data_IF_476746386633
#
_entry.id   IF_476746386633
#
_cell.length_a   1.000
_cell.length_b   1.000
_cell.length_c   1.000
_cell.angle_alpha   90.00
_cell.angle_beta   90.00
_cell.angle_gamma   90.00
#
_symmetry.space_group_name_H-M   'P 1'
#
loop_
_entity.id
_entity.type
_entity.pdbx_description
1 polymer ?
#
# COMPACT_ATOMS: atom_id res chain seq x y z
N UNK A 1 6.88 -1.84 25.08
CA UNK A 1 7.65 -2.55 23.94
C UNK A 1 6.75 -3.43 23.32
N UNK A 2 6.10 -3.28 22.19
CA UNK A 2 5.84 -4.05 20.94
C UNK A 2 6.99 -4.78 20.76
N UNK A 3 7.03 -5.91 20.67
CA UNK A 3 7.56 -7.04 20.20
C UNK A 3 7.68 -6.68 18.91
N UNK A 4 8.53 -6.19 18.03
CA UNK A 4 8.86 -6.00 16.56
C UNK A 4 9.74 -6.76 15.76
N UNK A 5 9.26 -8.27 16.46
CA UNK A 5 10.12 -9.32 15.19
C UNK A 5 9.17 -10.29 14.70
N UNK A 6 7.74 -9.59 14.98
CA UNK A 6 6.36 -10.91 14.37
C UNK A 6 6.25 -10.86 12.81
N UNK A 7 7.08 -10.19 11.78
CA UNK A 7 6.98 -10.47 10.11
C UNK A 7 7.95 -9.48 9.87
N UNK A 8 9.04 -10.82 9.00
CA UNK A 8 10.18 -10.56 8.18
C UNK A 8 8.70 -10.76 6.50
N UNK A 9 10.42 -10.03 6.09
CA UNK A 9 10.49 -10.02 4.28
C UNK A 9 9.70 -11.23 4.02
N UNK A 10 9.98 -12.52 4.47
CA UNK A 10 9.66 -13.82 4.00
C UNK A 10 7.92 -13.82 4.17
N UNK A 11 7.50 -13.41 5.21
CA UNK A 11 6.07 -13.81 5.96
C UNK A 11 4.94 -12.89 5.32
N UNK A 12 5.32 -11.88 4.50
CA UNK A 12 4.65 -10.61 3.92
C UNK A 12 5.07 -10.71 2.06
N UNK A 13 5.97 -10.93 2.06
CA UNK A 13 6.59 -10.79 0.30
C UNK A 13 5.41 -11.94 -0.70
N UNK A 14 5.59 -11.28 -1.79
CA UNK A 14 4.91 -12.16 -2.73
C UNK A 14 5.93 -13.04 -3.44
N UNK A 15 5.89 -14.53 -3.91
CA UNK A 15 6.73 -15.46 -4.08
C UNK A 15 6.58 -15.08 -5.74
N UNK A 16 5.52 -15.45 -6.25
CA UNK A 16 5.22 -15.17 -7.65
C UNK A 16 5.69 -13.77 -8.21
N UNK A 17 7.16 -13.83 -8.66
CA UNK A 17 7.32 -12.74 -9.38
C UNK A 17 7.66 -12.46 -10.61
N UNK A 18 6.75 -11.93 -11.47
CA UNK A 18 7.25 -11.41 -12.58
C UNK A 18 8.71 -10.32 -13.04
N UNK A 19 9.31 -11.22 -13.94
CA UNK A 19 10.89 -10.26 -13.97
C UNK A 19 10.80 -10.37 -15.59
N UNK A 20 11.73 -9.49 -16.14
CA UNK A 20 12.31 -9.02 -17.11
C UNK A 20 13.80 -9.08 -17.39
N UNK A 21 14.34 -9.20 -18.52
CA UNK A 21 15.57 -8.98 -18.50
C UNK A 21 16.19 -7.75 -19.22
N UNK A 22 17.06 -6.80 -19.39
CA UNK A 22 17.56 -5.53 -19.27
C UNK A 22 17.16 -5.22 -21.13
N UNK A 23 17.68 -6.75 -22.44
CA UNK A 23 17.21 -7.02 -23.81
C UNK A 23 15.65 -6.88 -23.64
N UNK A 24 15.03 -7.01 -23.22
CA UNK A 24 12.86 -6.81 -23.12
C UNK A 24 12.69 -5.38 -23.70
N UNK A 25 12.01 -4.92 -24.75
CA UNK A 25 11.49 -4.31 -24.86
C UNK A 25 10.80 -3.56 -24.10
N UNK A 26 10.58 -2.12 -23.99
CA UNK A 26 9.73 -1.51 -23.20
C UNK A 26 8.34 -2.24 -23.39
N UNK A 27 7.79 -1.90 -24.68
CA UNK A 27 6.63 -2.07 -24.81
C UNK A 27 6.04 -4.04 -24.35
N UNK A 28 7.18 -4.86 -24.48
CA UNK A 28 6.59 -6.18 -23.64
C UNK A 28 6.96 -6.02 -22.73
N UNK A 29 7.46 -5.06 -21.38
CA UNK A 29 7.55 -5.07 -20.16
C UNK A 29 5.84 -4.46 -19.57
N UNK A 30 6.05 -3.33 -20.29
CA UNK A 30 4.31 -2.86 -20.25
C UNK A 30 3.11 -3.72 -20.07
N UNK A 31 3.39 -4.17 -21.27
CA UNK A 31 1.99 -5.74 -21.63
C UNK A 31 2.30 -6.62 -20.32
N UNK A 32 3.24 -6.94 -20.13
CA UNK A 32 3.65 -7.30 -18.63
C UNK A 32 3.26 -7.14 -17.50
N UNK A 33 3.49 -5.55 -17.19
CA UNK A 33 3.19 -5.15 -16.00
C UNK A 33 1.56 -4.93 -16.13
N UNK A 34 0.73 -4.77 -17.43
CA UNK A 34 -0.81 -4.65 -17.36
C UNK A 34 -1.37 -6.10 -16.86
N UNK A 35 -0.53 -7.15 -18.10
CA UNK A 35 -1.16 -8.47 -17.96
C UNK A 35 -1.44 -8.96 -16.31
N UNK A 36 0.09 -8.74 -15.91
CA UNK A 36 0.14 -9.00 -14.09
C UNK A 36 -0.36 -8.28 -12.73
N UNK A 37 -0.94 -7.10 -13.87
CA UNK A 37 -1.44 -6.27 -12.99
C UNK A 37 -0.62 -5.44 -11.71
N UNK A 38 0.66 -5.66 -11.89
CA UNK A 38 1.93 -4.86 -11.13
C UNK A 38 1.96 -3.39 -11.87
N UNK A 39 2.68 -2.39 -10.41
CA UNK A 39 3.33 -1.30 -11.66
C UNK A 39 4.97 -1.55 -11.15
N UNK A 40 5.80 -2.10 -11.37
CA UNK A 40 6.93 -2.18 -11.76
C UNK A 40 7.48 -4.00 -11.97
N UNK A 41 8.75 -4.12 -12.41
CA UNK A 41 9.32 -5.59 -12.48
C UNK A 41 10.99 -5.13 -12.26
N UNK A 42 11.17 -6.40 -11.52
CA UNK A 42 12.85 -6.66 -10.78
C UNK A 42 13.17 -6.90 -12.67
N UNK A 43 14.28 -6.26 -12.44
CA UNK A 43 15.16 -7.02 -14.37
C UNK A 43 16.28 -7.93 -13.77
N UNK A 44 16.58 -8.96 -14.33
CA UNK A 44 17.19 -9.99 -13.66
C UNK A 44 18.15 -10.01 -15.15
N UNK A 45 19.86 -10.72 -15.24
CA UNK A 45 20.48 -11.16 -15.77
C UNK A 45 19.99 -12.68 -16.39
N UNK A 46 20.81 -13.06 -17.39
CA UNK A 46 20.87 -14.59 -17.57
C UNK A 46 21.11 -15.26 -16.71
N UNK A 47 22.00 -15.37 -15.74
CA UNK A 47 22.03 -16.12 -15.18
C UNK A 47 21.06 -16.06 -13.89
N UNK A 48 20.19 -14.85 -13.78
CA UNK A 48 18.61 -14.80 -12.67
C UNK A 48 19.56 -14.11 -11.86
N UNK A 49 20.57 -13.23 -11.68
CA UNK A 49 20.82 -12.61 -11.09
C UNK A 49 19.87 -10.88 -11.30
N UNK A 50 19.44 -10.09 -10.15
CA UNK A 50 18.83 -8.78 -10.12
C UNK A 50 19.95 -7.72 -10.32
N UNK A 51 19.65 -7.23 -11.21
CA UNK A 51 20.43 -5.93 -12.42
C UNK A 51 19.68 -4.58 -11.93
N UNK A 52 18.68 -4.39 -12.22
CA UNK A 52 18.22 -3.33 -12.13
C UNK A 52 15.93 -3.42 -11.33
N UNK A 53 15.67 -2.53 -11.45
CA UNK A 53 14.28 -2.57 -11.46
C UNK A 53 14.02 -1.45 -12.39
N UNK A 54 12.11 -1.74 -12.94
CA UNK A 54 11.77 -1.04 -13.98
C UNK A 54 10.08 -0.79 -13.33
N UNK A 55 9.87 0.28 -12.92
CA UNK A 55 8.51 1.06 -12.53
C UNK A 55 7.75 1.76 -13.44
N UNK A 56 6.45 1.90 -12.93
CA UNK A 56 5.54 3.34 -13.81
C UNK A 56 6.21 4.55 -13.53
N UNK A 57 7.24 4.92 -12.73
CA UNK A 57 8.20 6.49 -12.35
C UNK A 57 8.93 6.23 -13.23
N UNK A 58 9.66 5.31 -14.03
CA UNK A 58 10.79 5.31 -14.77
C UNK A 58 10.35 5.16 -16.06
N UNK A 59 8.81 4.84 -16.75
CA UNK A 59 8.69 5.16 -18.05
C UNK A 59 7.35 6.38 -17.63
N UNK A 60 7.12 7.14 -16.77
CA UNK A 60 6.44 8.42 -16.90
C UNK A 60 7.38 9.42 -16.79
N UNK A 61 8.67 9.23 -16.62
CA UNK A 61 9.58 10.43 -15.71
C UNK A 61 9.45 10.98 -14.75
N UNK A 62 8.94 10.56 -13.73
CA UNK A 62 8.25 11.16 -12.46
C UNK A 62 9.91 11.24 -11.49
N UNK A 63 11.16 10.67 -12.08
CA UNK A 63 11.98 11.22 -11.69
C UNK A 63 12.62 12.23 -11.67
N UNK A 64 12.55 12.97 -12.90
CA UNK A 64 13.11 14.01 -13.28
C UNK A 64 12.08 15.28 -13.14
N UNK A 65 11.99 15.79 -12.05
CA UNK A 65 10.75 17.25 -12.19
C UNK A 65 9.99 17.42 -13.39
N UNK A 66 8.59 17.30 -13.14
CA UNK A 66 7.71 17.37 -14.60
C UNK A 66 7.85 18.40 -15.70
N UNK A 67 8.70 17.77 -16.62
CA UNK A 67 8.79 18.68 -17.78
C UNK A 67 7.19 19.03 -18.41
N UNK A 68 7.23 20.35 -19.13
CA UNK A 68 5.80 20.55 -19.59
C UNK A 68 5.26 19.57 -20.77
N UNK A 69 6.31 18.46 -20.89
CA UNK A 69 5.84 17.55 -22.45
C UNK A 69 5.14 16.49 -21.47
N UNK A 70 5.70 16.46 -19.87
CA UNK A 70 4.58 14.66 -19.32
C UNK A 70 3.50 15.70 -18.55
N UNK A 71 3.33 16.78 -18.13
CA UNK A 71 2.10 16.98 -17.94
C UNK A 71 1.03 16.93 -19.19
N UNK A 72 1.86 17.35 -19.90
CA UNK A 72 0.48 17.33 -21.34
C UNK A 72 -0.21 15.92 -21.87
N UNK A 73 0.65 15.24 -21.33
CA UNK A 73 0.80 12.94 -21.04
C UNK A 73 -0.78 12.67 -20.40
N UNK A 74 -0.87 13.45 -19.08
CA UNK A 74 -2.30 13.28 -18.24
C UNK A 74 -2.93 13.90 -18.78
N UNK A 75 -3.19 15.32 -19.31
CA UNK A 75 -4.17 15.90 -20.03
C UNK A 75 -4.19 14.94 -20.80
N UNK A 76 -3.67 14.43 -21.90
CA UNK A 76 -4.54 13.33 -23.01
C UNK A 76 -4.92 12.45 -22.78
N UNK A 77 -4.49 11.84 -21.31
CA UNK A 77 -5.14 10.12 -20.22
C UNK A 77 -6.26 10.96 -20.23
N UNK A 78 -6.52 12.41 -19.61
CA UNK A 78 -7.80 12.81 -18.85
C UNK A 78 -8.79 13.01 -20.03
N UNK A 79 -8.01 13.82 -20.82
CA UNK A 79 -9.45 13.96 -21.97
C UNK A 79 -9.88 13.04 -22.64
N UNK A 80 -9.26 12.10 -22.92
CA UNK A 80 -9.89 10.85 -23.33
C UNK A 80 -9.25 10.41 -25.04
N UNK A 81 -8.22 11.18 -24.97
CA UNK A 81 -7.88 10.94 -26.67
C UNK A 81 -6.96 9.58 -26.77
N UNK A 82 -7.13 9.28 -27.76
CA UNK A 82 -6.50 8.47 -28.16
C UNK A 82 -4.62 9.05 -28.08
N UNK A 83 -3.79 7.79 -28.14
CA UNK A 83 -2.53 8.15 -27.03
C UNK A 83 -1.95 8.88 -29.23
N UNK A 84 -1.13 9.73 -28.87
CA UNK A 84 -1.24 10.66 -30.05
C UNK A 84 -0.04 9.71 -30.84
N UNK A 85 -0.77 9.32 -32.09
CA UNK A 85 -0.11 8.55 -33.02
C UNK A 85 1.52 8.64 -33.56
N UNK A 86 2.02 9.72 -33.13
CA UNK A 86 3.34 9.86 -32.95
C UNK A 86 4.44 9.42 -31.78
N UNK A 87 3.58 9.17 -30.64
CA UNK A 87 4.25 8.69 -29.37
C UNK A 87 4.16 7.27 -29.34
N UNK A 88 3.18 6.46 -29.86
CA UNK A 88 3.07 5.24 -29.94
C UNK A 88 3.87 4.60 -30.90
N UNK A 89 4.16 5.46 -32.18
CA UNK A 89 5.03 5.61 -33.18
C UNK A 89 6.26 5.00 -32.41
N UNK A 90 7.04 6.26 -31.69
CA UNK A 90 8.27 6.38 -30.98
C UNK A 90 8.29 5.17 -29.75
N UNK A 91 7.35 4.89 -29.64
CA UNK A 91 7.83 3.63 -28.68
C UNK A 91 7.61 2.49 -29.46
N UNK A 92 7.08 2.23 -30.60
CA UNK A 92 7.20 0.69 -31.66
C UNK A 92 8.42 1.09 -32.26
N UNK A 93 8.68 2.48 -32.81
CA UNK A 93 9.68 2.53 -33.43
C UNK A 93 11.30 2.31 -33.01
N UNK A 94 11.34 2.79 -32.05
CA UNK A 94 12.60 2.63 -30.98
C UNK A 94 12.99 1.28 -30.52
N UNK A 95 12.33 0.13 -30.65
CA UNK A 95 12.66 -0.56 -30.18
C UNK A 95 13.41 -0.67 -28.96
N UNK A 96 12.88 0.31 -27.39
CA UNK A 96 14.06 0.86 -26.65
C UNK A 96 13.88 -0.04 -25.57
N UNK A 97 14.61 -1.16 -25.37
CA UNK A 97 15.28 -1.67 -24.29
C UNK A 97 15.33 -1.15 -23.19
N UNK A 98 14.68 -1.97 -21.89
CA UNK A 98 14.51 -1.64 -20.61
C UNK A 98 15.88 -0.91 -19.76
N UNK A 99 16.87 -1.90 -20.41
CA UNK A 99 18.19 -1.29 -20.09
C UNK A 99 18.82 0.22 -19.85
N UNK A 100 17.80 1.27 -20.85
CA UNK A 100 17.91 1.84 -21.22
C UNK A 100 17.12 3.16 -20.61
N UNK A 101 16.02 2.86 -19.65
CA UNK A 101 14.93 3.46 -18.72
C UNK A 101 15.36 2.83 -17.18
N UNK A 102 15.21 1.57 -16.90
CA UNK A 102 15.86 0.82 -15.33
C UNK A 102 16.80 1.83 -15.05
N UNK A 103 16.07 1.90 -13.60
CA UNK A 103 16.98 2.16 -12.54
C UNK A 103 18.12 0.61 -12.45
N UNK A 104 19.51 0.86 -11.99
CA UNK A 104 20.07 0.10 -12.10
C UNK A 104 20.34 -0.01 -10.45
N UNK A 105 21.13 -1.15 -9.74
CA UNK A 105 21.58 -0.95 -8.43
C UNK A 105 20.39 -1.09 -7.76
N UNK A 106 18.74 -2.11 -7.68
CA UNK A 106 17.99 -2.00 -6.91
C UNK A 106 18.32 -1.92 -4.88
N UNK A 107 17.81 -1.16 -4.37
CA UNK A 107 17.66 -1.47 -2.73
C UNK A 107 17.40 -2.41 -2.83
N UNK A 108 17.70 -3.74 -2.11
CA UNK A 108 17.61 -5.37 -1.93
C UNK A 108 16.92 -5.47 -0.20
N UNK A 109 16.51 -6.32 -0.07
CA UNK A 109 16.29 -7.02 1.74
C UNK A 109 16.49 -8.52 1.51
N UNK A 110 16.65 -9.27 2.69
CA UNK A 110 16.98 -10.62 2.58
C UNK A 110 15.68 -10.87 3.19
N UNK A 111 15.33 -12.30 3.28
CA UNK A 111 13.76 -12.95 3.56
C UNK A 111 13.97 -12.58 5.01
N UNK A 112 14.84 -12.53 5.83
CA UNK A 112 14.30 -12.16 7.36
C UNK A 112 14.85 -10.81 7.66
N UNK A 113 15.12 -9.84 7.04
CA UNK A 113 14.71 -8.68 7.10
C UNK A 113 13.67 -7.63 7.90
N UNK A 114 12.97 -7.25 9.17
CA UNK A 114 11.85 -6.86 9.56
C UNK A 114 10.67 -5.75 8.85
N UNK A 115 10.03 -6.12 8.55
CA UNK A 115 8.55 -5.59 8.02
C UNK A 115 9.01 -3.96 8.23
N UNK A 116 9.27 -3.29 9.58
CA UNK A 116 9.34 -2.13 9.82
C UNK A 116 10.84 -1.43 9.04
N UNK A 117 11.90 -1.99 8.81
CA UNK A 117 13.03 -1.92 8.17
C UNK A 117 12.59 -1.48 6.73
N UNK A 118 11.71 -2.77 6.54
CA UNK A 118 11.46 -2.49 4.52
C UNK A 118 10.34 -0.81 4.63
N UNK A 119 9.79 -0.81 5.59
CA UNK A 119 8.69 0.26 5.66
C UNK A 119 9.47 1.60 5.76
N UNK A 120 10.72 1.23 6.89
CA UNK A 120 11.82 2.53 6.56
C UNK A 120 12.48 2.90 5.12
N UNK A 121 12.98 1.91 4.82
CA UNK A 121 13.51 1.97 3.97
C UNK A 121 12.72 2.66 2.60
N UNK A 122 11.58 1.80 2.43
CA UNK A 122 10.99 2.65 1.71
C UNK A 122 10.79 4.43 1.75
N UNK A 123 10.41 4.74 3.05
CA UNK A 123 10.03 5.86 3.02
C UNK A 123 11.47 7.18 2.66
N UNK A 124 12.55 6.12 3.36
CA UNK A 124 14.09 7.05 3.43
C UNK A 124 13.92 7.08 1.41
N UNK A 125 14.23 6.22 0.81
CA UNK A 125 14.35 6.36 -0.39
C UNK A 125 12.94 7.01 -1.58
N UNK A 126 12.09 7.14 -0.84
CA UNK A 126 11.04 7.01 -1.79
C UNK A 126 10.52 6.08 -3.17
N UNK A 127 11.08 5.18 -2.72
CA UNK A 127 10.10 3.98 -3.33
C UNK A 127 8.97 3.15 -2.69
N UNK A 128 8.20 2.63 -3.46
CA UNK A 128 7.01 2.11 -3.18
C UNK A 128 6.89 0.08 -2.95
N UNK A 129 8.12 -0.32 -3.66
CA UNK A 129 8.48 -1.92 -3.73
C UNK A 129 9.78 -1.93 -3.55
N UNK A 130 10.24 -3.53 -2.42
CA UNK A 130 11.42 -3.81 -2.17
C UNK A 130 11.85 -5.04 -2.76
N UNK A 131 12.97 -5.31 -4.02
CA UNK A 131 13.60 -6.83 -3.78
C UNK A 131 13.37 -7.31 -2.63
N UNK A 132 12.70 -9.06 -3.08
CA UNK A 132 13.62 -9.97 -1.65
C UNK A 132 14.63 -10.75 -2.47
N UNK A 133 15.90 -10.98 -1.73
CA UNK A 133 17.25 -11.76 -2.88
C UNK A 133 17.33 -12.68 -1.68
N UNK A 134 17.94 -13.89 -2.14
CA UNK A 134 19.00 -14.61 -1.81
C UNK A 134 19.84 -15.38 -2.27
N UNK A 135 21.25 -14.90 -2.19
CA UNK A 135 22.63 -15.17 -2.74
C UNK A 135 22.69 -14.40 -4.50
N UNK A 136 21.81 -13.36 -3.92
CA UNK A 136 21.73 -11.75 -5.47
C UNK A 136 20.40 -12.60 -6.72
N UNK A 137 19.74 -13.96 -6.11
CA UNK A 137 18.80 -13.67 -6.72
C UNK A 137 17.35 -13.85 -6.19
N UNK A 138 16.24 -13.46 -6.99
CA UNK A 138 15.04 -12.87 -6.43
C UNK A 138 14.21 -13.99 -6.08
N UNK A 139 13.67 -13.89 -5.00
CA UNK A 139 12.65 -14.45 -4.76
C UNK A 139 11.43 -14.34 -3.72
N UNK A 140 11.35 -13.12 -3.47
CA UNK A 140 9.62 -12.15 -3.46
C UNK A 140 10.28 -10.88 -3.93
N UNK A 141 9.34 -10.36 -3.61
CA UNK A 141 8.77 -8.93 -3.76
C UNK A 141 8.06 -7.86 -2.60
N UNK A 142 8.48 -7.46 -1.45
CA UNK A 142 7.15 -6.42 -1.07
C UNK A 142 7.29 -5.43 -1.49
N UNK A 143 5.78 -4.93 -1.31
CA UNK A 143 5.15 -3.17 -1.63
C UNK A 143 4.49 -2.79 -0.75
N UNK A 144 4.38 -1.98 -0.66
CA UNK A 144 3.50 -1.02 0.44
C UNK A 144 2.29 -1.60 0.77
N UNK A 145 1.62 -2.40 -0.18
CA UNK A 145 0.13 -3.15 0.10
C UNK A 145 0.30 -4.15 1.18
N UNK A 146 1.60 -4.83 1.58
CA UNK A 146 1.97 -6.13 1.74
C UNK A 146 2.26 -5.57 3.13
N UNK A 147 3.36 -4.40 3.08
CA UNK A 147 3.05 -3.73 4.70
C UNK A 147 1.70 -3.21 5.32
N UNK A 148 0.74 -2.55 4.54
CA UNK A 148 -0.76 -2.46 5.25
C UNK A 148 -1.41 -4.00 5.44
N UNK A 149 -1.15 -5.05 5.12
CA UNK A 149 -2.16 -6.26 5.22
C UNK A 149 -1.38 -6.30 6.38
N UNK A 150 0.17 -7.07 6.40
CA UNK A 150 0.80 -7.02 7.44
C UNK A 150 0.70 -6.48 8.85
N UNK A 151 0.12 -4.87 8.75
CA UNK A 151 -0.34 -4.12 10.01
C UNK A 151 -1.89 -3.99 10.36
N UNK A 152 -2.53 -4.89 9.20
CA UNK A 152 -4.46 -5.17 9.24
C UNK A 152 -4.32 -6.59 10.10
N UNK A 153 -3.46 -7.52 9.93
CA UNK A 153 -3.45 -8.95 10.55
C UNK A 153 -3.08 -8.81 12.31
N UNK A 154 -1.71 -8.12 12.05
CA UNK A 154 -0.85 -7.27 13.47
C UNK A 154 -2.31 -6.63 14.82
N UNK A 155 -2.77 -5.76 13.92
CA UNK A 155 -4.35 -4.84 14.61
C UNK A 155 -5.35 -5.79 15.08
N UNK A 156 -5.77 -6.85 14.11
CA UNK A 156 -6.77 -8.10 14.57
C UNK A 156 -6.59 -9.12 15.42
N UNK A 157 -5.13 -8.75 16.00
CA UNK A 157 -4.68 -10.44 16.51
C UNK A 157 -5.04 -9.35 18.28
N UNK A 158 -4.35 -7.86 18.24
CA UNK A 158 -4.64 -7.15 19.54
C UNK A 158 -6.14 -7.39 19.60
N UNK A 159 -6.43 -8.20 20.66
CA UNK A 159 -7.63 -7.58 21.56
C UNK A 159 -7.76 -6.65 21.56
N UNK A 160 -9.02 -5.55 21.01
CA UNK A 160 -9.66 -4.61 22.30
C UNK A 160 -9.75 -4.85 23.08
N UNK A 161 -9.01 -4.36 24.08
CA UNK A 161 -9.71 -4.11 25.47
C UNK A 161 -10.75 -3.68 25.75
N UNK A 162 -11.34 -4.13 26.66
CA UNK A 162 -13.19 -3.76 26.46
C UNK A 162 -13.67 -2.26 26.71
N UNK A 163 -14.28 -1.35 26.70
CA UNK A 163 -13.93 0.22 26.09
C UNK A 163 -13.73 0.53 27.81
N UNK A 164 -12.90 0.91 28.11
CA UNK A 164 -13.04 1.78 29.37
C UNK A 164 -14.21 2.66 29.28
N UNK A 165 -14.54 1.98 30.49
CA UNK A 165 -15.94 2.97 30.95
C UNK A 165 -15.49 4.04 31.58
N UNK A 166 -15.36 4.97 31.09
CA UNK A 166 -15.43 6.51 31.61
C UNK A 166 -15.72 6.53 32.44
N UNK A 167 -15.43 7.25 33.68
CA UNK A 167 -16.63 7.73 34.58
C UNK A 167 -17.34 8.53 34.26
N UNK A 168 -17.80 8.82 33.08
CA UNK A 168 -18.44 9.78 32.21
C UNK A 168 -19.63 8.89 32.06
N UNK A 169 -19.13 7.65 31.02
CA UNK A 169 -20.19 6.84 30.78
C UNK A 169 -21.57 6.06 32.07
N UNK A 170 -20.49 5.91 33.27
CA UNK A 170 -20.97 5.33 34.78
C UNK A 170 -22.11 6.47 34.98
N UNK A 171 -21.40 7.92 35.34
CA UNK A 171 -22.14 8.88 35.97
C UNK A 171 -23.75 9.14 34.98
N UNK A 172 -23.29 9.26 33.65
CA UNK A 172 -24.54 9.41 32.86
C UNK A 172 -26.11 8.24 32.78
N UNK A 173 -25.14 6.78 32.87
CA UNK A 173 -26.14 5.99 33.43
C UNK A 173 -26.79 6.02 34.82
N UNK A 174 -26.17 6.10 35.43
CA UNK A 174 -26.55 6.37 37.09
C UNK A 174 -27.57 8.31 37.40
N UNK A 175 -27.30 9.28 36.52
CA UNK A 175 -28.31 10.17 36.23
C UNK A 175 -29.14 9.52 35.44
N UNK A 176 -29.25 8.77 34.66
CA UNK A 176 -30.23 8.35 33.82
C UNK A 176 -31.33 7.46 34.56
N UNK A 177 -30.97 6.63 35.46
CA UNK A 177 -31.48 6.02 36.14
C UNK A 177 -32.40 6.95 37.32
N UNK A 178 -31.49 7.97 38.02
CA UNK A 178 -32.19 8.53 38.65
C UNK A 178 -32.76 9.62 38.28
N UNK A 179 -32.86 9.95 37.34
CA UNK A 179 -34.13 10.48 36.51
C UNK A 179 -35.44 9.83 36.37
N UNK A 180 -35.40 8.30 36.16
CA UNK A 180 -36.48 7.92 35.76
C UNK A 180 -37.19 6.91 36.62
N UNK A 181 -36.50 7.51 38.35
CA UNK A 181 -37.16 6.81 39.45
C UNK A 181 -38.35 8.04 39.85
N UNK A 182 -37.58 9.28 39.94
CA UNK A 182 -37.87 10.70 40.24
C UNK A 182 -39.40 10.66 39.17
N UNK A 183 -39.37 10.72 38.20
CA UNK A 183 -40.47 10.81 37.07
C UNK A 183 -41.66 9.51 37.79
N UNK A 184 -41.19 8.49 37.78
CA UNK A 184 -41.95 7.31 38.49
C UNK A 184 -42.65 7.47 40.12
N UNK A 185 -41.51 8.48 40.68
CA UNK A 185 -42.39 8.90 42.31
C UNK A 185 -43.23 9.77 42.32
N UNK A 186 -43.55 11.10 40.43
CA UNK A 186 -43.99 11.72 40.95
C UNK A 186 -45.20 11.70 39.86
N UNK A 187 -45.07 10.27 39.42
CA UNK A 187 -46.42 10.09 38.64
C UNK A 187 -47.32 9.37 39.98
N UNK A 188 -46.82 9.01 40.96
CA UNK A 188 -47.55 7.95 41.74
C UNK A 188 -48.13 8.69 43.26
N UNK A 189 -47.55 9.90 43.05
CA UNK A 189 -48.40 11.03 43.73
C UNK A 189 -49.56 11.96 43.29
N UNK A 190 -49.61 11.70 42.18
CA UNK A 190 -50.98 12.29 40.98
C UNK A 190 -52.34 11.14 41.22
N UNK A 191 -51.95 10.11 41.72
CA UNK A 191 -53.12 9.24 41.79
C UNK A 191 -53.94 8.72 43.04
N UNK A 192 -53.49 10.18 43.95
CA UNK A 192 -53.71 9.89 45.38
C UNK A 192 -54.89 11.19 45.93
N UNK A 193 -55.49 11.98 44.19
CA UNK A 193 -56.69 12.92 44.93
C UNK A 193 -57.78 12.24 45.06
N UNK A 194 -58.41 11.74 46.33
CA UNK A 194 -59.90 11.41 46.78
C UNK A 194 -61.12 12.09 46.01
N UNK A 195 -61.39 11.83 45.11
CA UNK A 195 -62.99 12.53 44.35
C UNK A 195 -63.87 12.65 45.26
N UNK A 196 -64.29 13.93 46.04
CA UNK A 196 -65.00 13.95 46.67
C UNK A 196 -66.00 14.59 46.20
N UNK A 197 -67.21 14.32 46.07
CA UNK A 197 -68.16 15.20 45.77
C UNK A 197 -68.80 16.13 44.83
#
# INVERSE_FOLDING_TARGET
MLDDAKFVARDIMSCDVATVHPETTLLDALKLMVSRRVSGLPVVDEKGALVGMMSEGDVLGWHEGFSAREARWFDLLAEGFELAPDFLREIQEQHQKIKAVMSSNPITVSETTPAREIASLMHAHGIKRVPVTRNGKIVGIVTRADLVRALIEKLSQIKRPPPRATGVDEALRQAREKAVADVRRVGRRRSSIPSDR
#
